data_IF_822372681268
#
_entry.id   IF_822372681268
#
_cell.length_a   1.000
_cell.length_b   1.000
_cell.length_c   1.000
_cell.angle_alpha   90.00
_cell.angle_beta   90.00
_cell.angle_gamma   90.00
#
_symmetry.space_group_name_H-M   'P 1'
#
loop_
_entity.id
_entity.type
_entity.pdbx_description
1 polymer ?
#
# COMPACT_ATOMS: atom_id res chain seq x y z
N UNK A 1 -20.91 46.73 15.11
CA UNK A 1 -19.91 46.53 14.52
C UNK A 1 -20.40 45.02 14.48
N UNK A 2 -20.42 44.59 13.07
CA UNK A 2 -20.78 42.95 13.11
C UNK A 2 -19.92 41.97 14.09
N UNK A 3 -20.25 41.41 14.85
CA UNK A 3 -18.87 40.46 15.50
C UNK A 3 -18.89 39.43 14.44
N UNK A 4 -17.69 39.49 13.91
CA UNK A 4 -17.39 38.08 12.80
C UNK A 4 -16.96 37.05 14.00
N UNK A 5 -17.95 36.03 13.69
CA UNK A 5 -17.92 34.87 14.47
C UNK A 5 -17.08 33.97 13.96
N UNK A 6 -15.48 33.71 14.74
CA UNK A 6 -14.79 33.35 13.96
C UNK A 6 -15.26 31.60 14.37
N UNK A 7 -15.57 30.73 13.40
CA UNK A 7 -15.16 29.62 13.81
C UNK A 7 -14.54 28.28 14.34
N UNK A 8 -13.23 28.71 13.59
CA UNK A 8 -12.25 28.08 14.41
C UNK A 8 -10.61 28.88 13.50
N UNK A 9 -9.58 29.09 14.38
CA UNK A 9 -8.51 29.75 13.97
C UNK A 9 -7.81 28.52 12.87
N UNK A 10 -7.38 29.13 11.73
CA UNK A 10 -6.91 28.23 10.70
C UNK A 10 -5.39 28.51 10.80
N UNK A 11 -5.41 27.20 10.21
CA UNK A 11 -3.40 27.46 9.81
C UNK A 11 -2.78 27.10 8.74
N UNK A 12 -1.71 27.13 8.20
CA UNK A 12 -1.21 27.25 6.63
C UNK A 12 -1.71 25.95 5.81
N UNK A 13 -1.63 24.97 6.48
CA UNK A 13 -2.08 23.72 5.91
C UNK A 13 -3.46 23.17 5.86
N UNK A 14 -4.56 23.64 6.65
CA UNK A 14 -5.74 23.41 6.66
C UNK A 14 -5.97 24.84 6.10
N UNK A 15 -5.59 26.38 5.26
CA UNK A 15 -6.07 27.41 4.65
C UNK A 15 -5.73 26.81 3.39
N UNK A 16 -4.69 25.80 2.97
CA UNK A 16 -4.53 25.80 1.62
C UNK A 16 -5.66 24.09 1.23
N UNK A 17 -6.29 23.25 2.39
CA UNK A 17 -7.10 22.52 2.26
C UNK A 17 -8.21 23.37 2.01
N UNK A 18 -8.78 24.33 3.02
CA UNK A 18 -9.83 25.34 2.43
C UNK A 18 -10.18 25.87 0.95
N UNK A 19 -8.94 26.55 0.68
CA UNK A 19 -8.82 26.80 -0.68
C UNK A 19 -8.66 26.14 -2.07
N UNK A 20 -8.41 24.64 -1.71
CA UNK A 20 -8.71 23.81 -2.37
C UNK A 20 -10.08 23.53 -2.44
N UNK A 21 -11.12 23.43 -1.09
CA UNK A 21 -12.44 22.91 -1.32
C UNK A 21 -13.34 24.01 -2.32
N UNK A 22 -12.57 25.53 -2.34
CA UNK A 22 -13.59 26.37 -2.65
C UNK A 22 -13.06 26.77 -4.01
N UNK A 23 -12.43 26.58 -4.35
CA UNK A 23 -11.60 26.99 -5.93
C UNK A 23 -12.86 25.85 -6.79
N UNK A 24 -13.45 25.66 -6.63
CA UNK A 24 -14.56 24.27 -7.76
C UNK A 24 -13.61 23.73 -8.77
N UNK A 25 -12.30 23.53 -8.31
CA UNK A 25 -11.47 22.48 -9.33
C UNK A 25 -11.66 21.08 -9.09
N UNK A 26 -11.70 20.82 -7.42
CA UNK A 26 -11.04 19.37 -7.25
C UNK A 26 -12.64 19.02 -6.60
N UNK A 27 -12.85 17.45 -7.27
CA UNK A 27 -13.87 16.98 -6.55
C UNK A 27 -13.79 15.57 -5.89
N UNK A 28 -12.28 15.40 -5.84
CA UNK A 28 -11.72 14.65 -4.48
C UNK A 28 -10.94 15.39 -3.90
N UNK A 29 -11.05 15.31 -2.30
CA UNK A 29 -9.60 16.15 -1.46
C UNK A 29 -9.68 15.18 -0.44
N UNK A 30 -7.81 14.35 -0.81
CA UNK A 30 -7.66 13.39 0.84
C UNK A 30 -6.82 14.62 1.57
N UNK A 31 -6.98 15.11 2.71
CA UNK A 31 -6.35 15.62 3.10
C UNK A 31 -5.31 14.39 4.56
N UNK A 32 -5.05 13.97 3.63
CA UNK A 32 -3.63 12.76 4.60
C UNK A 32 -2.50 12.93 5.20
N UNK A 33 -2.12 12.14 6.47
CA UNK A 33 -0.86 12.48 6.76
C UNK A 33 -0.61 12.06 8.54
N UNK A 34 -0.20 12.78 8.88
CA UNK A 34 0.26 12.63 10.25
C UNK A 34 -0.67 12.97 11.54
N UNK A 35 -0.59 12.09 12.73
CA UNK A 35 -1.66 12.39 13.54
C UNK A 35 -1.55 14.00 13.76
N UNK A 36 -2.42 14.76 14.68
CA UNK A 36 -2.70 15.65 15.10
C UNK A 36 -2.54 16.80 13.77
N UNK A 37 -2.37 16.40 12.71
CA UNK A 37 -2.64 17.78 11.53
C UNK A 37 -4.00 18.59 11.52
N UNK A 38 -4.43 18.58 12.34
CA UNK A 38 -5.98 19.44 12.51
C UNK A 38 -6.65 19.18 11.38
N UNK A 39 -6.98 17.91 10.79
CA UNK A 39 -7.51 16.90 9.43
C UNK A 39 -8.73 17.34 9.58
N UNK A 40 -9.64 16.75 11.24
CA UNK A 40 -10.66 16.22 11.37
C UNK A 40 -11.51 17.81 11.17
N UNK A 41 -10.92 18.98 12.11
CA UNK A 41 -11.17 20.41 12.22
C UNK A 41 -11.44 21.12 10.89
N UNK A 42 -10.20 20.80 9.98
CA UNK A 42 -10.85 21.46 8.89
C UNK A 42 -11.75 20.79 7.53
N UNK A 43 -11.31 19.52 7.68
CA UNK A 43 -12.63 18.86 6.87
C UNK A 43 -14.26 19.25 7.86
N UNK A 44 -14.62 19.36 9.08
CA UNK A 44 -15.74 19.79 9.82
C UNK A 44 -16.05 21.09 9.33
N UNK A 45 -14.68 22.57 9.33
CA UNK A 45 -15.06 23.25 9.12
C UNK A 45 -15.40 23.88 7.71
N UNK A 46 -14.99 23.27 6.71
CA UNK A 46 -15.14 23.59 5.30
C UNK A 46 -16.75 22.86 5.25
N UNK A 47 -16.78 21.82 5.76
CA UNK A 47 -18.17 21.63 5.77
C UNK A 47 -19.62 22.56 6.41
N UNK A 48 -19.33 23.49 7.19
CA UNK A 48 -20.17 24.34 7.78
C UNK A 48 -20.20 25.47 7.54
N UNK A 49 -18.97 25.84 6.50
CA UNK A 49 -18.84 27.17 5.70
C UNK A 49 -19.56 26.87 4.27
N UNK A 50 -19.70 25.41 3.78
CA UNK A 50 -20.69 24.99 2.42
C UNK A 50 -22.28 24.97 2.98
N UNK A 51 -22.59 24.61 4.19
CA UNK A 51 -23.87 24.78 4.65
C UNK A 51 -24.35 26.34 5.19
N UNK A 52 -23.31 27.08 5.01
CA UNK A 52 -23.41 28.56 5.26
C UNK A 52 -24.01 29.08 3.99
N UNK A 53 -22.35 28.66 2.67
CA UNK A 53 -22.69 28.74 1.69
C UNK A 53 -24.19 28.82 0.64
N UNK A 54 -24.31 27.71 1.06
CA UNK A 54 -25.80 26.64 0.09
C UNK A 54 -26.69 26.42 1.44
N UNK A 55 -27.81 27.53 1.48
CA UNK A 55 -28.85 27.15 2.24
C UNK A 55 -29.46 25.67 1.47
N UNK A 56 -30.25 25.10 2.32
CA UNK A 56 -31.07 23.47 2.03
C UNK A 56 -30.35 23.06 1.70
N UNK A 57 -28.55 23.15 2.03
CA UNK A 57 -27.73 21.79 0.98
C UNK A 57 -27.84 20.36 2.00
N UNK A 58 -27.37 19.38 1.79
CA UNK A 58 -27.15 18.69 2.82
C UNK A 58 -25.59 17.71 2.44
N UNK A 59 -25.18 17.53 3.97
CA UNK A 59 -24.11 17.25 4.07
C UNK A 59 -23.48 16.15 4.70
N UNK A 60 -23.04 15.17 4.53
CA UNK A 60 -22.66 13.69 4.95
C UNK A 60 -20.93 13.65 5.82
N UNK A 61 -21.15 13.36 6.98
CA UNK A 61 -19.82 12.59 7.53
C UNK A 61 -19.88 11.30 7.63
N UNK A 62 -19.53 10.74 7.20
CA UNK A 62 -19.07 9.12 7.77
C UNK A 62 -17.71 8.65 7.87
N UNK A 63 -18.28 7.59 8.77
CA UNK A 63 -17.16 6.67 9.36
C UNK A 63 -17.37 5.80 9.63
N UNK A 64 -16.51 4.61 10.15
CA UNK A 64 -16.79 3.32 9.72
C UNK A 64 -17.86 2.77 10.51
N UNK A 65 -17.80 3.26 12.11
CA UNK A 65 -18.76 3.18 12.45
C UNK A 65 -19.79 4.37 13.58
N UNK A 66 -21.45 4.16 13.62
CA UNK A 66 -21.89 5.29 14.63
C UNK A 66 -21.57 5.37 16.16
N UNK A 67 -20.49 4.46 16.63
CA UNK A 67 -20.11 4.60 18.21
C UNK A 67 -18.74 5.41 17.78
N UNK A 68 -17.84 5.16 16.95
CA UNK A 68 -16.89 5.59 16.48
C UNK A 68 -17.24 7.64 16.43
N UNK A 69 -18.36 7.95 15.43
CA UNK A 69 -19.03 9.25 15.33
C UNK A 69 -18.96 9.82 16.67
N UNK A 70 -20.36 9.32 17.14
CA UNK A 70 -19.89 9.59 18.26
C UNK A 70 -19.30 9.81 19.64
N UNK A 71 -18.03 9.48 19.33
CA UNK A 71 -16.65 9.68 20.41
C UNK A 71 -15.75 10.35 20.06
N UNK A 72 -15.95 10.77 19.11
CA UNK A 72 -14.98 11.54 18.29
C UNK A 72 -15.10 12.45 17.50
N UNK A 73 -15.56 12.40 16.27
CA UNK A 73 -16.35 12.96 15.49
C UNK A 73 -16.93 14.40 15.43
N UNK A 74 -18.79 13.75 16.55
CA UNK A 74 -19.35 14.53 16.96
C UNK A 74 -19.16 15.97 18.33
N UNK A 75 -18.27 15.50 19.14
CA UNK A 75 -17.77 16.17 20.28
C UNK A 75 -16.12 17.47 19.35
N UNK A 76 -15.66 16.90 18.38
CA UNK A 76 -15.30 18.10 17.43
C UNK A 76 -16.21 18.87 16.61
N UNK A 77 -17.08 18.11 16.07
CA UNK A 77 -18.03 18.94 15.65
C UNK A 77 -18.55 20.08 16.43
N UNK A 78 -18.76 19.63 18.04
CA UNK A 78 -19.78 20.54 18.62
C UNK A 78 -18.63 21.65 19.28
N UNK A 79 -17.12 21.28 19.43
CA UNK A 79 -16.14 22.43 19.46
C UNK A 79 -16.46 23.77 18.70
N UNK A 80 -16.47 23.53 17.55
CA UNK A 80 -16.42 24.31 16.03
C UNK A 80 -17.28 24.79 15.57
N UNK A 81 -19.10 24.04 16.19
CA UNK A 81 -19.81 24.40 15.04
C UNK A 81 -20.39 25.88 16.38
N UNK A 82 -21.03 26.74 16.43
CA UNK A 82 -21.88 27.90 16.60
C UNK A 82 -22.78 26.83 17.19
N UNK A 83 -23.48 27.08 18.53
CA UNK A 83 -24.98 26.87 18.80
C UNK A 83 -25.74 27.50 18.40
N UNK A 84 -25.56 28.89 18.22
CA UNK A 84 -26.50 29.96 17.28
C UNK A 84 -27.07 29.42 15.56
N UNK A 85 -25.58 28.61 15.13
CA UNK A 85 -26.25 28.16 13.77
C UNK A 85 -27.00 26.94 14.29
N UNK A 86 -27.52 26.25 14.97
CA UNK A 86 -28.49 24.98 15.15
C UNK A 86 -29.70 25.25 15.15
N UNK A 87 -30.58 25.08 14.28
CA UNK A 87 -31.56 24.97 14.57
C UNK A 87 -32.28 23.69 15.48
N UNK A 88 -31.84 22.87 14.83
CA UNK A 88 -32.26 21.32 15.42
C UNK A 88 -31.53 20.01 15.37
N UNK A 89 -31.21 19.38 16.58
CA UNK A 89 -30.21 18.27 16.46
C UNK A 89 -31.31 17.00 16.63
N UNK A 90 -31.92 15.73 15.37
CA UNK A 90 -32.42 15.01 15.10
C UNK A 90 -31.36 13.47 16.12
N UNK A 91 -32.05 12.74 17.27
CA UNK A 91 -30.58 12.06 17.76
C UNK A 91 -30.99 10.35 16.94
N UNK A 92 -32.10 10.54 16.23
CA UNK A 92 -32.34 9.39 15.82
C UNK A 92 -31.50 8.85 14.77
N UNK A 93 -31.83 9.94 14.05
CA UNK A 93 -31.34 10.35 12.33
C UNK A 93 -29.98 10.63 12.81
N UNK A 94 -29.65 11.15 13.50
CA UNK A 94 -27.98 11.95 14.03
C UNK A 94 -27.89 12.99 12.66
N UNK A 95 -29.00 14.16 12.57
CA UNK A 95 -28.75 14.85 11.23
C UNK A 95 -28.78 16.03 12.15
N UNK A 96 -27.52 17.13 12.31
CA UNK A 96 -28.28 18.45 12.75
C UNK A 96 -28.66 19.14 11.26
N UNK A 97 -29.71 19.73 11.64
CA UNK A 97 -30.24 20.94 11.09
C UNK A 97 -30.25 22.78 11.12
N UNK A 98 -29.67 23.19 10.08
CA UNK A 98 -28.95 24.62 10.56
C UNK A 98 -30.68 25.41 10.17
N UNK A 99 -29.98 27.02 10.81
CA UNK A 99 -31.30 28.10 10.33
C UNK A 99 -31.80 28.44 9.16
N UNK A 100 -30.23 28.17 8.02
CA UNK A 100 -30.97 28.13 6.79
C UNK A 100 -31.37 26.62 6.16
N UNK A 101 -32.01 25.72 7.05
CA UNK A 101 -32.16 24.54 6.50
C UNK A 101 -31.34 23.56 5.96
N UNK A 102 -30.09 24.12 5.70
CA UNK A 102 -28.55 22.84 5.45
C UNK A 102 -28.52 22.15 6.78
N UNK A 103 -27.82 20.97 6.38
CA UNK A 103 -28.19 19.50 6.83
C UNK A 103 -27.00 19.20 6.71
N UNK A 104 -26.08 18.80 7.84
CA UNK A 104 -24.96 17.43 8.30
C UNK A 104 -25.76 16.37 8.64
N UNK A 105 -25.90 15.30 8.08
CA UNK A 105 -25.77 13.89 8.58
C UNK A 105 -24.40 13.46 9.11
N UNK A 106 -24.29 12.50 10.19
CA UNK A 106 -23.54 11.56 10.52
C UNK A 106 -23.85 10.47 10.42
N UNK A 107 -22.99 9.58 9.44
CA UNK A 107 -23.64 8.32 9.22
C UNK A 107 -22.23 7.20 9.47
N UNK A 108 -22.95 6.03 10.31
CA UNK A 108 -21.61 4.86 9.79
C UNK A 108 -21.39 3.87 8.97
N UNK A 109 -20.45 3.66 8.68
CA UNK A 109 -20.58 2.93 7.68
C UNK A 109 -21.46 1.13 7.76
N UNK A 110 -21.01 0.94 9.06
CA UNK A 110 -21.05 -0.32 9.68
C UNK A 110 -21.24 -1.56 8.74
N UNK A 111 -20.01 -1.79 7.80
CA UNK A 111 -19.89 -2.55 6.72
C UNK A 111 -19.96 -3.87 7.73
N UNK A 112 -20.06 -4.46 8.56
CA UNK A 112 -20.27 -5.83 9.10
C UNK A 112 -21.71 -6.06 9.59
N UNK A 113 -22.47 -5.19 9.28
CA UNK A 113 -23.83 -4.84 9.49
C UNK A 113 -24.89 -4.95 7.89
N UNK A 114 -24.13 -4.39 7.36
CA UNK A 114 -24.74 -3.51 5.72
C UNK A 114 -23.56 -3.87 4.82
N UNK A 115 -22.95 -4.93 3.99
CA UNK A 115 -22.37 -5.63 3.13
C UNK A 115 -22.55 -4.71 2.04
N UNK A 116 -24.32 -4.24 1.92
CA UNK A 116 -24.51 -4.04 0.63
C UNK A 116 -24.88 -2.53 0.49
N UNK A 117 -24.40 -1.78 1.34
CA UNK A 117 -24.86 -0.12 1.59
C UNK A 117 -25.71 0.14 1.40
N UNK A 118 -26.55 -0.26 2.29
CA UNK A 118 -28.32 -0.09 1.92
C UNK A 118 -28.35 1.25 2.66
N UNK A 119 -27.77 1.57 3.60
CA UNK A 119 -27.89 3.19 4.36
C UNK A 119 -27.31 4.44 3.38
N UNK A 120 -26.78 4.13 2.28
CA UNK A 120 -25.90 4.88 1.33
C UNK A 120 -27.33 5.13 -0.18
N UNK A 121 -27.96 4.10 -0.60
CA UNK A 121 -28.59 3.68 -1.38
C UNK A 121 -29.99 5.09 -0.82
N UNK A 122 -30.12 5.55 -2.31
CA UNK A 122 -31.25 6.47 -1.91
C UNK A 122 -30.82 7.79 -1.41
N UNK A 123 -29.83 8.20 -0.54
CA UNK A 123 -29.11 9.43 -0.17
C UNK A 123 -29.09 10.05 -0.78
N UNK A 124 -29.69 11.55 -0.40
CA UNK A 124 -29.39 12.70 -1.53
C UNK A 124 -29.05 13.94 -0.62
N UNK A 125 -27.31 14.12 -1.40
CA UNK A 125 -26.70 14.91 -0.60
C UNK A 125 -25.62 15.38 -1.50
N UNK A 126 -25.37 16.70 -1.42
CA UNK A 126 -24.77 17.69 -1.95
C UNK A 126 -22.77 17.00 -1.64
N UNK A 127 -22.49 16.29 -1.13
CA UNK A 127 -20.92 15.74 -0.83
C UNK A 127 -21.01 15.19 0.48
N UNK A 128 -19.84 14.68 0.74
CA UNK A 128 -19.23 13.92 2.04
C UNK A 128 -17.98 14.17 2.31
N UNK A 129 -17.81 14.27 3.70
CA UNK A 129 -16.40 13.53 4.06
C UNK A 129 -16.47 12.71 5.11
N UNK A 130 -15.18 12.09 4.17
CA UNK A 130 -15.21 10.71 4.83
C UNK A 130 -13.72 10.49 5.87
N UNK A 131 -14.26 10.61 6.99
CA UNK A 131 -13.35 10.78 8.13
C UNK A 131 -12.76 9.61 8.42
N UNK A 132 -11.15 9.35 8.61
CA UNK A 132 -10.32 8.21 8.38
C UNK A 132 -10.86 7.52 7.33
N UNK A 133 -10.84 7.71 6.28
CA UNK A 133 -11.20 6.91 4.50
C UNK A 133 -10.88 5.18 4.66
N UNK A 134 -9.52 5.49 5.43
CA UNK A 134 -8.60 4.77 5.63
C UNK A 134 -9.26 3.24 6.13
N UNK A 135 -9.87 3.36 7.15
CA UNK A 135 -11.22 2.66 7.86
C UNK A 135 -12.09 2.06 7.41
N UNK A 136 -12.21 2.58 6.11
CA UNK A 136 -13.70 2.57 4.99
C UNK A 136 -13.58 1.47 4.02
N UNK A 137 -14.28 0.85 3.54
CA UNK A 137 -14.42 -0.37 2.21
C UNK A 137 -14.32 0.75 1.48
N UNK A 138 -13.17 0.29 0.07
CA UNK A 138 -13.17 1.12 -1.04
C UNK A 138 -14.66 1.28 -2.06
N UNK A 139 -15.21 0.07 -1.50
CA UNK A 139 -16.83 -0.05 -1.91
C UNK A 139 -17.45 1.47 -1.93
N UNK A 140 -17.37 1.84 -0.66
CA UNK A 140 -18.21 2.86 0.21
C UNK A 140 -18.07 4.00 -0.22
N UNK A 141 -16.55 4.46 -0.31
CA UNK A 141 -15.91 5.42 -1.18
C UNK A 141 -16.77 5.95 -2.69
N UNK A 142 -16.96 4.66 -3.32
CA UNK A 142 -17.46 4.71 -4.71
C UNK A 142 -19.01 4.76 -4.73
N UNK A 143 -19.53 4.13 -3.47
CA UNK A 143 -20.72 4.93 -3.11
C UNK A 143 -21.29 5.85 -3.24
N UNK A 144 -20.45 6.61 -2.41
CA UNK A 144 -20.43 8.02 -1.89
C UNK A 144 -20.05 8.94 -3.27
N UNK A 145 -18.93 8.35 -4.20
CA UNK A 145 -18.85 8.89 -5.49
C UNK A 145 -20.72 9.06 -6.33
N UNK A 146 -21.17 7.76 -6.23
CA UNK A 146 -22.56 7.90 -6.74
C UNK A 146 -23.29 8.81 -6.02
N UNK A 147 -23.47 9.54 -5.24
CA UNK A 147 -24.44 10.01 -4.41
C UNK A 147 -24.20 11.54 -4.35
N UNK A 148 -22.67 11.64 -4.43
CA UNK A 148 -22.69 13.11 -4.38
C UNK A 148 -22.98 13.78 -5.46
N UNK A 149 -23.58 15.04 -4.87
CA UNK A 149 -24.38 15.94 -6.09
C UNK A 149 -25.81 15.38 -6.20
N UNK A 150 -26.32 14.38 -5.46
CA UNK A 150 -27.93 13.80 -5.68
C UNK A 150 -29.15 14.96 -5.27
N UNK A 151 -28.32 15.74 -3.82
CA UNK A 151 -29.47 16.78 -3.69
C UNK A 151 -29.75 17.67 -4.86
N UNK A 152 -30.56 18.33 -5.27
CA UNK A 152 -30.65 19.30 -6.30
C UNK A 152 -31.00 20.59 -5.46
N UNK A 153 -30.14 21.13 -5.55
CA UNK A 153 -30.61 22.94 -5.06
C UNK A 153 -30.97 23.93 -6.52
N UNK A 154 -31.21 25.42 -5.74
CA UNK A 154 -31.33 26.27 -6.87
C UNK A 154 -29.76 26.99 -6.83
N UNK A 155 -29.47 27.27 -6.10
CA UNK A 155 -28.07 27.11 -6.09
C UNK A 155 -26.99 26.05 -5.77
N UNK A 156 -26.48 25.56 -6.76
CA UNK A 156 -25.98 24.37 -6.93
C UNK A 156 -24.46 24.05 -6.27
N UNK A 157 -24.11 23.92 -5.25
CA UNK A 157 -22.38 23.35 -4.94
C UNK A 157 -21.94 22.50 -5.50
N UNK A 158 -20.72 22.35 -5.88
CA UNK A 158 -19.81 21.63 -6.97
C UNK A 158 -20.10 20.27 -5.92
N UNK A 159 -20.86 19.09 -6.83
CA UNK A 159 -20.40 17.59 -5.75
C UNK A 159 -18.97 17.54 -5.49
N UNK A 160 -18.47 17.26 -4.04
CA UNK A 160 -17.14 17.24 -3.59
C UNK A 160 -17.28 15.77 -2.35
N UNK A 161 -16.21 15.32 -2.57
CA UNK A 161 -15.97 14.38 -1.63
C UNK A 161 -14.26 14.23 -0.67
N UNK A 162 -14.68 14.84 0.56
CA UNK A 162 -13.82 15.54 1.54
C UNK A 162 -13.12 14.49 2.12
N UNK A 163 -11.53 14.03 2.39
CA UNK A 163 -11.16 12.75 2.84
C UNK A 163 -10.41 13.18 4.18
N UNK A 164 -10.27 12.15 4.73
CA UNK A 164 -9.22 12.65 6.08
C UNK A 164 -8.48 11.26 6.29
N UNK A 165 -7.06 11.42 6.79
CA UNK A 165 -6.66 9.87 6.98
C UNK A 165 -5.27 9.91 7.78
N UNK A 166 -5.12 8.80 8.65
CA UNK A 166 -3.60 8.81 8.69
C UNK A 166 -3.29 7.83 7.89
N UNK A 167 -1.21 7.59 7.20
CA UNK A 167 -0.83 6.30 6.83
C UNK A 167 -1.27 5.89 6.93
N UNK A 168 -1.78 4.93 5.79
CA UNK A 168 -2.06 2.97 6.00
C UNK A 168 -1.63 2.74 4.54
N UNK A 169 -1.63 1.11 4.94
CA UNK A 169 -0.96 0.32 3.72
C UNK A 169 -2.08 -0.46 3.04
N UNK A 170 -3.65 0.33 2.50
CA UNK A 170 -4.19 -0.25 1.95
C UNK A 170 -4.74 0.74 0.44
N UNK A 171 -5.93 0.61 -0.13
CA UNK A 171 -6.51 0.47 -1.24
C UNK A 171 -6.66 2.35 -1.01
N UNK A 172 -6.24 3.00 -0.08
CA UNK A 172 -6.24 4.42 0.03
C UNK A 172 -4.59 5.17 -0.31
N UNK A 173 -3.76 4.21 0.10
CA UNK A 173 -2.67 4.53 -0.40
C UNK A 173 -2.29 4.29 -1.81
N UNK A 174 -2.89 2.90 -2.60
CA UNK A 174 -2.89 3.20 -4.10
C UNK A 174 -3.60 3.79 -5.07
N UNK A 175 -4.64 4.96 -4.41
CA UNK A 175 -5.45 5.49 -5.02
C UNK A 175 -4.89 7.06 -4.87
N UNK A 176 -4.51 7.21 -3.95
CA UNK A 176 -4.40 8.53 -3.41
C UNK A 176 -2.75 9.10 -3.82
N UNK A 177 -2.25 8.54 -2.78
CA UNK A 177 -0.87 8.21 -2.18
C UNK A 177 0.87 8.44 -3.71
N UNK A 178 0.21 6.51 -3.93
CA UNK A 178 0.92 6.45 -4.89
C UNK A 178 0.84 6.98 -6.21
N UNK A 179 -0.69 7.38 -6.73
CA UNK A 179 -0.59 8.08 -8.12
C UNK A 179 0.23 9.71 -7.74
N UNK A 180 -0.36 10.08 -6.13
CA UNK A 180 -0.04 11.62 -6.41
C UNK A 180 1.42 11.63 -6.09
N UNK A 181 2.37 10.53 -5.98
CA UNK A 181 3.85 10.46 -5.54
C UNK A 181 4.63 10.16 -7.18
N UNK A 182 3.91 10.12 -7.87
CA UNK A 182 3.80 9.30 -9.70
C UNK A 182 3.25 10.46 -10.16
N UNK A 183 2.98 11.74 -10.23
CA UNK A 183 2.21 12.72 -10.45
C UNK A 183 1.24 12.04 -11.35
N UNK A 184 0.34 11.19 -10.73
CA UNK A 184 -0.21 10.42 -11.43
C UNK A 184 -2.17 10.95 -11.12
N UNK A 185 -2.08 11.86 -10.45
CA UNK A 185 -3.84 12.05 -10.18
C UNK A 185 -4.44 12.49 -10.97
N UNK A 186 -5.80 12.22 -11.30
CA UNK A 186 -6.65 13.20 -11.82
C UNK A 186 -6.81 14.35 -11.68
N UNK A 187 -6.65 15.82 -12.54
CA UNK A 187 -7.18 16.27 -12.53
C UNK A 187 -7.56 17.15 -11.80
N UNK A 188 -8.90 16.58 -11.25
CA UNK A 188 -9.90 17.06 -10.53
C UNK A 188 -9.89 16.32 -9.14
N UNK A 189 -8.69 15.69 -8.15
CA UNK A 189 -8.36 15.22 -7.26
C UNK A 189 -7.17 15.79 -6.87
N UNK A 190 -6.79 15.83 -5.49
CA UNK A 190 -6.00 16.23 -4.63
C UNK A 190 -5.56 15.27 -3.50
N UNK A 191 -4.40 15.62 -3.49
CA UNK A 191 -3.34 15.08 -1.97
C UNK A 191 -2.95 16.13 -1.05
N UNK A 192 -3.56 16.56 0.01
CA UNK A 192 -2.57 17.15 0.65
C UNK A 192 -2.01 16.42 1.83
N UNK A 193 -0.41 16.28 1.77
CA UNK A 193 0.24 15.65 2.80
C UNK A 193 0.10 16.61 4.26
N UNK A 194 -0.05 16.30 5.03
CA UNK A 194 -0.09 16.66 6.55
C UNK A 194 0.84 16.04 7.36
N UNK A 195 2.07 16.99 8.08
CA UNK A 195 2.73 16.66 9.14
C UNK A 195 2.18 16.90 10.06
N UNK A 196 3.26 16.44 11.48
CA UNK A 196 2.40 16.60 12.89
C UNK A 196 3.16 18.24 13.11
N UNK A 197 4.59 18.94 12.17
CA UNK A 197 4.58 20.14 12.64
C UNK A 197 3.52 21.37 12.05
N UNK A 198 3.17 21.05 11.23
CA UNK A 198 2.22 21.59 10.73
C UNK A 198 0.94 22.33 11.41
N UNK A 199 0.83 21.27 12.83
CA UNK A 199 -0.04 22.56 13.64
C UNK A 199 0.90 23.00 14.54
N UNK A 200 0.67 24.14 14.58
CA UNK A 200 1.11 25.50 15.49
C UNK A 200 0.94 25.13 16.65
N UNK A 201 -0.21 24.38 17.54
CA UNK A 201 -0.95 24.46 18.60
C UNK A 201 -0.92 23.06 19.21
N UNK A 202 0.21 22.08 19.14
CA UNK A 202 0.73 21.41 19.52
C UNK A 202 1.86 21.66 20.66
N UNK A 203 1.73 21.41 21.83
CA UNK A 203 2.51 21.48 22.52
C UNK A 203 3.94 21.12 22.56
N UNK A 204 5.16 21.43 22.83
CA UNK A 204 6.29 20.95 23.05
C UNK A 204 6.89 19.66 23.66
N UNK A 205 6.15 19.77 25.22
CA UNK A 205 5.80 18.29 25.92
C UNK A 205 5.51 17.09 25.10
N UNK A 206 4.34 17.20 24.17
CA UNK A 206 3.64 16.45 23.92
C UNK A 206 4.14 15.79 22.70
N UNK A 207 5.08 16.40 22.02
CA UNK A 207 6.12 15.87 20.74
C UNK A 207 7.42 15.66 21.35
N UNK A 208 7.78 15.96 22.11
CA UNK A 208 9.01 15.07 22.51
C UNK A 208 7.78 13.76 23.60
N UNK A 209 6.91 13.56 24.06
CA UNK A 209 6.85 12.31 24.50
C UNK A 209 6.57 11.51 23.42
N UNK A 210 6.24 11.70 22.11
CA UNK A 210 5.89 11.04 20.86
C UNK A 210 7.08 10.51 20.44
N UNK A 211 8.34 11.05 20.73
CA UNK A 211 9.78 10.30 20.58
C UNK A 211 9.85 9.07 21.20
N UNK A 212 9.02 8.76 22.45
CA UNK A 212 9.21 7.57 23.34
C UNK A 212 8.44 6.12 22.19
N UNK A 213 7.63 6.51 20.88
CA UNK A 213 6.60 5.87 20.48
C UNK A 213 8.31 4.96 19.80
N UNK A 214 7.42 3.10 19.42
CA UNK A 214 8.55 2.48 18.44
C UNK A 214 8.34 3.44 17.18
N UNK A 215 9.91 3.22 16.72
CA UNK A 215 10.36 4.01 15.70
C UNK A 215 9.47 3.93 14.20
N UNK A 216 9.13 2.27 14.06
CA UNK A 216 8.20 2.37 13.34
C UNK A 216 6.67 3.72 13.31
N UNK A 217 6.25 3.45 14.29
CA UNK A 217 4.66 3.93 14.78
C UNK A 217 5.25 5.84 14.53
N UNK A 218 6.28 5.98 14.92
CA UNK A 218 6.65 7.35 14.90
C UNK A 218 7.27 7.98 13.60
N UNK A 219 7.65 7.33 12.53
CA UNK A 219 7.73 7.66 11.24
C UNK A 219 6.26 7.44 10.62
N UNK A 220 5.31 6.65 10.52
CA UNK A 220 4.08 6.45 10.01
C UNK A 220 3.09 6.91 11.00
N UNK A 221 2.95 8.15 11.64
CA UNK A 221 1.88 8.54 12.43
C UNK A 221 2.55 9.75 12.84
N UNK A 222 3.70 10.34 13.17
CA UNK A 222 3.75 11.75 13.84
C UNK A 222 4.73 12.19 11.94
N UNK A 223 5.71 11.48 11.31
CA UNK A 223 6.01 11.99 9.82
C UNK A 223 5.32 11.94 8.70
N UNK A 224 4.55 10.61 9.16
CA UNK A 224 3.80 10.78 7.53
C UNK A 224 3.72 9.87 6.68
N UNK A 225 4.38 9.12 7.23
CA UNK A 225 5.31 8.39 6.17
C UNK A 225 4.46 6.64 5.54
N UNK A 226 4.07 7.00 4.15
CA UNK A 226 3.17 5.82 3.98
C UNK A 226 3.89 4.55 3.22
N UNK A 227 5.41 4.69 3.09
CA UNK A 227 5.94 4.01 2.53
C UNK A 227 6.61 2.50 3.32
N UNK A 228 6.44 3.26 5.16
CA UNK A 228 6.74 2.28 5.95
C UNK A 228 5.75 1.16 6.18
N UNK A 229 5.82 -0.15 6.88
CA UNK A 229 4.78 -1.03 6.96
C UNK A 229 5.35 -1.49 8.16
N UNK A 230 4.62 -2.18 9.08
CA UNK A 230 4.46 -2.45 9.99
C UNK A 230 5.01 -3.86 9.68
N UNK A 231 6.25 -4.29 10.67
CA UNK A 231 6.83 -5.30 10.46
C UNK A 231 6.31 -6.18 11.67
N UNK A 232 5.37 -7.37 11.57
CA UNK A 232 4.55 -8.37 12.43
C UNK A 232 6.16 -9.23 12.91
N UNK A 233 7.08 -9.18 12.31
CA UNK A 233 7.82 -10.14 12.61
C UNK A 233 7.66 -11.50 12.33
N UNK A 234 6.70 -11.84 11.67
CA UNK A 234 6.37 -13.18 11.28
C UNK A 234 7.12 -12.69 9.43
N UNK A 235 7.86 -11.73 8.72
CA UNK A 235 8.26 -11.93 7.86
C UNK A 235 9.32 -12.80 7.26
N UNK A 236 9.10 -13.31 6.55
CA UNK A 236 10.15 -14.54 6.26
C UNK A 236 11.44 -13.51 5.31
N UNK A 237 11.56 -12.57 4.90
CA UNK A 237 12.72 -11.68 4.67
C UNK A 237 13.06 -10.83 5.93
N UNK A 238 12.99 -10.99 6.70
CA UNK A 238 13.03 -9.99 8.15
C UNK A 238 14.15 -8.61 8.27
N UNK A 239 15.36 -8.69 7.47
CA UNK A 239 16.36 -7.69 7.05
C UNK A 239 15.79 -7.15 5.73
N UNK A 240 14.96 -7.82 4.95
CA UNK A 240 14.47 -6.52 3.61
C UNK A 240 14.06 -5.14 4.34
N UNK A 241 14.77 -4.55 4.10
CA UNK A 241 14.67 -2.69 4.12
C UNK A 241 14.53 -1.93 3.03
N UNK A 242 12.95 -1.48 2.64
CA UNK A 242 12.82 0.20 2.33
C UNK A 242 14.05 0.84 1.32
N UNK A 243 14.55 1.10 3.03
CA UNK A 243 15.81 2.59 3.00
C UNK A 243 17.01 1.38 1.94
N UNK A 244 17.27 0.82 2.48
CA UNK A 244 18.71 -0.10 2.03
C UNK A 244 19.01 -0.55 0.33
N UNK A 245 17.31 -1.55 0.38
CA UNK A 245 17.09 -2.58 -0.80
C UNK A 245 16.64 -2.16 -1.73
N UNK A 246 15.66 -0.51 -1.35
CA UNK A 246 14.72 0.18 -2.61
C UNK A 246 15.88 1.44 -3.39
N UNK A 247 15.94 1.41 -4.26
CA UNK A 247 17.36 1.89 -5.02
C UNK A 247 16.95 2.34 -6.28
N UNK A 248 17.18 3.34 -7.13
CA UNK A 248 17.27 3.23 -8.25
C UNK A 248 18.05 2.79 -8.94
N UNK A 249 17.52 1.88 -10.04
CA UNK A 249 17.92 1.03 -10.88
C UNK A 249 18.00 1.19 -12.16
N UNK A 250 18.43 1.43 -13.17
CA UNK A 250 18.81 1.89 -14.58
C UNK A 250 19.24 0.56 -15.37
N UNK A 251 18.61 0.39 -16.35
CA UNK A 251 18.99 -0.52 -17.58
C UNK A 251 20.21 -0.08 -18.09
N UNK A 252 21.25 -0.49 -18.26
CA UNK A 252 22.48 -0.69 -18.76
C UNK A 252 22.57 -1.39 -19.58
N UNK A 253 22.65 -1.38 -21.13
CA UNK A 253 23.06 -2.25 -22.89
C UNK A 253 24.34 -3.01 -22.12
N UNK A 254 25.35 -2.59 -21.77
CA UNK A 254 26.17 -3.12 -21.85
C UNK A 254 26.56 -4.21 -21.00
N UNK A 255 26.01 -4.90 -19.90
CA UNK A 255 25.77 -6.06 -19.37
C UNK A 255 24.60 -6.79 -19.41
N UNK A 256 24.83 -7.86 -19.22
CA UNK A 256 24.27 -9.13 -19.89
C UNK A 256 22.78 -8.16 -18.78
N UNK A 257 21.12 -9.39 -19.14
CA UNK A 257 20.29 -9.65 -18.87
C UNK A 257 20.61 -11.06 -17.92
N UNK A 258 19.80 -10.63 -16.87
CA UNK A 258 19.80 -12.11 -16.27
C UNK A 258 17.85 -12.31 -15.84
N UNK A 259 17.49 -13.34 -16.53
CA UNK A 259 16.26 -13.52 -16.18
C UNK A 259 15.58 -14.86 -15.49
N UNK A 260 14.96 -14.55 -14.18
CA UNK A 260 14.91 -15.87 -13.36
C UNK A 260 12.92 -15.83 -13.65
N UNK A 261 12.57 -17.50 -13.34
CA UNK A 261 11.24 -17.36 -13.42
C UNK A 261 10.83 -18.35 -12.29
N UNK A 262 9.72 -18.43 -12.17
CA UNK A 262 8.37 -19.38 -11.00
C UNK A 262 7.48 -19.90 -12.15
N UNK A 263 7.45 -21.16 -12.26
CA UNK A 263 6.47 -21.54 -12.98
C UNK A 263 5.17 -21.27 -12.34
N UNK A 264 4.43 -20.57 -12.40
CA UNK A 264 3.53 -20.05 -11.60
C UNK A 264 2.16 -19.18 -12.07
N UNK A 265 0.50 -19.36 -12.33
CA UNK A 265 -0.54 -19.05 -13.26
C UNK A 265 -0.99 -18.26 -12.56
N UNK A 266 -1.21 -18.05 -11.08
CA UNK A 266 -2.03 -17.17 -10.47
C UNK A 266 -1.24 -16.64 -9.37
N UNK A 267 -1.89 -15.40 -8.87
CA UNK A 267 -2.20 -14.41 -9.89
C UNK A 267 -1.59 -13.82 -11.11
N UNK A 268 0.00 -14.43 -11.50
CA UNK A 268 0.47 -14.10 -13.05
C UNK A 268 1.45 -14.77 -13.14
N UNK A 269 1.97 -15.22 -14.17
CA UNK A 269 3.40 -15.77 -14.49
C UNK A 269 4.68 -15.06 -14.67
N UNK A 270 5.16 -14.80 -13.22
CA UNK A 270 6.34 -14.24 -12.97
C UNK A 270 7.41 -14.21 -13.94
N UNK A 271 8.62 -13.28 -14.38
CA UNK A 271 9.69 -13.10 -15.24
C UNK A 271 10.13 -12.06 -14.49
N UNK A 272 11.07 -12.44 -13.39
CA UNK A 272 12.36 -10.87 -12.98
C UNK A 272 13.03 -10.76 -13.61
N UNK A 273 13.34 -9.54 -14.36
CA UNK A 273 14.67 -9.25 -15.00
C UNK A 273 16.18 -8.18 -14.43
N UNK A 274 16.66 -9.35 -14.07
CA UNK A 274 18.02 -8.25 -13.27
C UNK A 274 19.10 -8.03 -14.05
N UNK A 275 19.97 -7.25 -13.36
CA UNK A 275 21.82 -7.05 -13.77
C UNK A 275 22.42 -7.14 -13.12
N UNK A 276 23.57 -7.66 -13.22
CA UNK A 276 24.63 -8.09 -12.21
C UNK A 276 25.94 -7.42 -12.44
N UNK A 277 26.71 -6.79 -11.91
CA UNK A 277 27.80 -6.41 -11.98
C UNK A 277 28.70 -6.54 -10.37
N UNK A 278 29.54 -7.57 -10.97
CA UNK A 278 30.03 -8.33 -9.81
C UNK A 278 29.36 -8.76 -9.01
N UNK A 279 29.01 -8.91 -7.58
CA UNK A 279 28.24 -8.80 -6.75
C UNK A 279 27.15 -8.01 -6.22
N UNK A 280 26.79 -6.81 -6.81
CA UNK A 280 25.59 -5.97 -7.06
C UNK A 280 24.59 -6.40 -7.94
N UNK A 281 23.33 -7.00 -7.27
CA UNK A 281 22.38 -7.52 -7.84
C UNK A 281 21.57 -6.77 -8.05
N UNK A 282 20.39 -6.05 -9.02
CA UNK A 282 19.59 -5.53 -9.17
C UNK A 282 18.52 -6.11 -10.42
N UNK A 283 17.37 -5.79 -9.44
CA UNK A 283 15.90 -6.07 -9.52
C UNK A 283 15.69 -4.64 -10.66
N UNK A 284 15.76 -5.04 -11.83
CA UNK A 284 15.45 -3.62 -13.06
C UNK A 284 14.05 -3.48 -13.44
N UNK A 285 13.27 -4.89 -14.02
CA UNK A 285 12.20 -5.19 -13.95
C UNK A 285 11.33 -6.27 -13.73
N UNK A 286 10.36 -6.41 -13.68
CA UNK A 286 9.48 -7.40 -13.30
C UNK A 286 8.02 -7.43 -14.51
N UNK A 287 8.34 -9.07 -15.44
CA UNK A 287 7.34 -8.94 -16.45
C UNK A 287 6.09 -10.19 -15.82
N UNK A 288 4.60 -9.25 -15.36
CA UNK A 288 3.94 -10.45 -15.02
C UNK A 288 3.15 -10.37 -15.70
N UNK A 289 2.83 -11.96 -16.47
CA UNK A 289 1.93 -12.48 -17.44
C UNK A 289 0.09 -12.80 -16.56
N UNK A 290 -0.28 -11.54 -16.78
CA UNK A 290 -1.76 -11.50 -16.22
C UNK A 290 -2.68 -12.43 -17.14
N UNK A 291 -3.48 -13.22 -16.74
CA UNK A 291 -4.98 -13.70 -17.60
C UNK A 291 -5.32 -12.62 -18.27
N UNK A 292 -5.68 -12.56 -19.53
CA UNK A 292 -5.25 -13.67 -20.55
C UNK A 292 -3.79 -13.95 -21.27
N UNK A 293 -3.21 -13.16 -20.61
CA UNK A 293 -1.60 -13.14 -21.10
C UNK A 293 -0.38 -13.63 -20.55
N UNK A 294 -1.13 -15.06 -19.54
CA UNK A 294 -0.09 -15.65 -18.48
C UNK A 294 0.64 -16.88 -19.26
N UNK A 295 0.85 -16.78 -20.78
CA UNK A 295 1.57 -17.70 -20.93
C UNK A 295 3.18 -17.57 -21.26
N UNK A 296 4.12 -18.64 -21.46
CA UNK A 296 5.41 -18.28 -21.43
C UNK A 296 5.86 -17.76 -22.97
N UNK A 297 5.13 -18.26 -23.98
CA UNK A 297 4.91 -16.66 -25.07
C UNK A 297 4.96 -15.71 -24.91
N UNK A 298 3.28 -15.07 -24.23
CA UNK A 298 3.23 -13.92 -23.90
C UNK A 298 3.86 -13.10 -23.22
N UNK A 299 4.52 -13.60 -21.94
CA UNK A 299 5.53 -13.27 -21.18
C UNK A 299 7.23 -12.86 -21.97
N UNK A 300 7.43 -13.79 -23.00
CA UNK A 300 9.25 -14.01 -23.65
C UNK A 300 8.56 -12.95 -24.82
N UNK A 301 7.30 -11.98 -25.43
CA UNK A 301 6.87 -11.64 -26.13
C UNK A 301 7.03 -9.97 -25.88
N UNK A 302 6.79 -10.02 -24.15
CA UNK A 302 6.67 -8.43 -23.45
C UNK A 302 8.17 -8.46 -23.29
N UNK A 303 8.80 -9.23 -22.76
CA UNK A 303 10.83 -9.45 -22.74
C UNK A 303 11.06 -8.69 -23.99
N UNK A 304 10.70 -9.39 -25.12
CA UNK A 304 11.22 -9.03 -26.60
C UNK A 304 10.72 -7.51 -26.77
N UNK A 305 10.05 -7.16 -26.55
CA UNK A 305 9.22 -5.86 -26.70
C UNK A 305 10.32 -4.83 -25.88
N UNK A 306 10.22 -5.06 -24.39
CA UNK A 306 11.15 -4.12 -24.07
C UNK A 306 12.44 -4.27 -24.29
N UNK A 307 13.64 -5.03 -23.99
CA UNK A 307 14.76 -5.30 -24.83
C UNK A 307 15.03 -5.81 -26.26
N UNK A 308 14.44 -5.30 -26.87
CA UNK A 308 14.46 -5.65 -28.62
C UNK A 308 16.07 -5.10 -28.93
N UNK A 309 16.39 -3.95 -28.34
CA UNK A 309 18.19 -4.11 -28.79
C UNK A 309 19.14 -4.25 -27.60
N UNK A 310 18.57 -5.54 -26.53
CA UNK A 310 19.75 -5.60 -26.21
C UNK A 310 20.64 -7.19 -27.06
N UNK A 311 21.95 -6.91 -26.83
CA UNK A 311 22.60 -7.84 -27.09
C UNK A 311 23.97 -8.31 -26.48
N UNK A 312 23.92 -8.02 -25.44
CA UNK A 312 25.07 -8.31 -24.22
C UNK A 312 25.05 -9.53 -23.39
N UNK A 313 24.17 -10.30 -23.63
CA UNK A 313 23.96 -11.40 -23.12
C UNK A 313 22.63 -11.92 -22.78
N UNK A 314 22.27 -13.11 -22.42
CA UNK A 314 21.21 -13.43 -21.57
C UNK A 314 21.34 -14.88 -20.62
N UNK A 315 21.08 -14.57 -19.61
CA UNK A 315 20.93 -16.06 -19.05
C UNK A 315 19.27 -16.06 -18.17
N UNK A 316 19.30 -17.40 -17.82
CA UNK A 316 17.90 -18.22 -17.77
C UNK A 316 18.28 -18.78 -16.37
N UNK A 317 17.41 -18.38 -15.48
CA UNK A 317 17.21 -18.57 -13.68
C UNK A 317 15.86 -19.37 -13.65
N UNK A 318 15.66 -20.25 -12.73
CA UNK A 318 14.48 -20.53 -11.83
C UNK A 318 14.60 -21.45 -11.19
N UNK A 319 13.04 -22.07 -11.03
CA UNK A 319 12.72 -23.42 -10.17
C UNK A 319 13.16 -24.81 -10.92
N UNK A 320 14.32 -25.17 -10.02
CA UNK A 320 14.81 -26.77 -10.68
C UNK A 320 13.70 -27.68 -10.82
N UNK A 321 12.82 -27.55 -10.44
CA UNK A 321 11.35 -28.60 -10.52
C UNK A 321 10.51 -28.39 -12.06
N UNK A 322 11.11 -27.09 -12.31
CA UNK A 322 10.02 -26.62 -13.63
C UNK A 322 10.97 -27.58 -14.78
N UNK A 323 11.91 -27.97 -14.68
CA UNK A 323 13.03 -28.77 -15.81
C UNK A 323 12.31 -30.34 -15.65
N UNK A 324 10.99 -30.67 -14.89
CA UNK A 324 10.40 -32.05 -15.49
C UNK A 324 10.13 -31.85 -17.12
N UNK A 325 9.87 -33.27 -17.60
CA UNK A 325 8.72 -33.28 -18.39
C UNK A 325 7.26 -33.25 -18.12
N UNK A 326 6.93 -32.34 -18.33
CA UNK A 326 5.29 -32.91 -18.65
C UNK A 326 4.44 -33.69 -19.47
N UNK A 327 3.82 -35.02 -18.92
CA UNK A 327 3.15 -35.59 -19.87
C UNK A 327 2.11 -35.03 -20.38
N UNK A 328 1.83 -33.87 -20.50
CA UNK A 328 0.79 -33.11 -21.75
C UNK A 328 1.68 -32.71 -22.70
N UNK A 329 2.88 -32.70 -22.74
CA UNK A 329 3.90 -31.99 -23.82
C UNK A 329 4.22 -32.44 -24.58
N UNK A 330 4.95 -32.57 -25.82
CA UNK A 330 5.88 -33.80 -26.27
C UNK A 330 7.25 -33.87 -25.86
N UNK A 331 7.69 -35.26 -25.65
CA UNK A 331 8.76 -35.88 -24.88
C UNK A 331 10.29 -35.12 -25.73
N UNK A 332 10.97 -34.27 -24.28
CA UNK A 332 11.66 -33.82 -24.41
C UNK A 332 11.42 -32.19 -24.31
N UNK A 333 10.07 -31.66 -23.96
CA UNK A 333 9.90 -30.34 -23.79
C UNK A 333 9.50 -30.51 -22.15
N UNK A 334 10.00 -29.25 -22.06
CA UNK A 334 9.98 -28.43 -20.92
C UNK A 334 9.79 -26.81 -20.53
N UNK A 335 9.32 -26.19 -18.80
CA UNK A 335 9.02 -24.72 -18.91
C UNK A 335 10.04 -24.44 -19.33
N UNK A 336 11.78 -24.71 -19.49
CA UNK A 336 12.61 -23.83 -19.49
C UNK A 336 13.03 -23.96 -21.54
N UNK A 337 12.74 -25.55 -21.84
CA UNK A 337 13.12 -25.38 -23.05
C UNK A 337 12.12 -24.74 -23.88
N UNK A 338 10.79 -24.55 -23.65
CA UNK A 338 9.97 -23.52 -24.05
C UNK A 338 10.64 -22.03 -24.19
N UNK A 339 10.90 -21.57 -22.62
CA UNK A 339 11.85 -20.01 -22.65
C UNK A 339 13.14 -20.05 -23.57
N UNK A 340 14.02 -20.83 -24.03
CA UNK A 340 15.09 -20.81 -24.65
C UNK A 340 14.79 -20.84 -26.00
N UNK A 341 13.28 -21.49 -26.35
CA UNK A 341 12.97 -21.62 -27.85
C UNK A 341 12.24 -20.22 -28.41
N UNK A 342 11.64 -19.48 -27.22
CA UNK A 342 10.98 -18.34 -27.60
C UNK A 342 12.01 -17.42 -27.42
N UNK A 343 13.19 -17.14 -26.82
CA UNK A 343 14.25 -16.52 -26.82
C UNK A 343 15.19 -16.34 -27.43
N UNK A 344 15.49 -17.71 -28.80
CA UNK A 344 16.62 -18.20 -29.12
C UNK A 344 17.35 -16.79 -29.85
N UNK A 345 16.75 -16.00 -30.45
CA UNK A 345 17.03 -14.59 -31.01
C UNK A 345 18.30 -13.65 -29.78
N UNK A 346 17.88 -13.93 -28.54
CA UNK A 346 18.90 -13.70 -27.81
C UNK A 346 19.93 -14.67 -27.28
N UNK A 347 20.56 -15.60 -27.70
CA UNK A 347 21.38 -17.06 -27.48
C UNK A 347 21.55 -16.91 -26.24
N UNK A 348 20.22 -17.35 -25.54
CA UNK A 348 20.15 -17.47 -24.28
C UNK A 348 21.26 -18.56 -23.40
N UNK A 349 21.55 -18.48 -22.50
CA UNK A 349 22.10 -19.43 -21.58
C UNK A 349 21.48 -20.09 -20.47
N UNK A 350 20.86 -20.95 -20.32
CA UNK A 350 20.66 -21.40 -19.16
C UNK A 350 21.20 -21.89 -17.74
N UNK A 351 20.62 -21.35 -16.74
CA UNK A 351 21.64 -21.55 -15.84
C UNK A 351 20.82 -21.77 -14.62
N UNK A 352 20.11 -23.34 -14.52
CA UNK A 352 19.02 -23.80 -13.36
C UNK A 352 19.66 -24.76 -13.01
N UNK A 353 19.95 -24.70 -11.79
CA UNK A 353 20.37 -25.41 -10.80
C UNK A 353 19.55 -26.92 -10.80
N UNK A 354 20.28 -28.33 -10.31
CA UNK A 354 19.70 -29.67 -10.59
C UNK A 354 18.54 -29.93 -9.65
N UNK A 355 18.67 -29.41 -8.62
CA UNK A 355 17.98 -29.51 -7.04
C UNK A 355 17.57 -27.89 -6.73
N UNK A 356 16.46 -27.65 -6.22
CA UNK A 356 16.24 -26.29 -5.47
C UNK A 356 16.90 -26.59 -3.88
N UNK A 357 17.76 -25.06 -3.63
CA UNK A 357 17.93 -25.28 -2.41
C UNK A 357 16.89 -25.22 -1.49
N UNK A 358 17.28 -26.03 -0.24
CA UNK A 358 16.10 -25.72 0.82
C UNK A 358 15.88 -24.23 1.18
N UNK A 359 14.25 -23.99 0.95
CA UNK A 359 13.65 -22.85 1.48
C UNK A 359 13.63 -22.40 2.73
N UNK A 360 13.61 -23.08 3.40
CA UNK A 360 13.93 -22.24 5.40
C UNK A 360 16.00 -21.98 5.10
N UNK A 361 17.08 -22.78 4.24
CA UNK A 361 17.85 -22.59 4.18
C UNK A 361 18.55 -21.11 3.24
N UNK A 362 17.86 -21.61 2.14
CA UNK A 362 17.89 -20.06 0.82
C UNK A 362 17.65 -18.72 1.52
N UNK A 363 16.38 -18.66 2.80
CA UNK A 363 16.22 -17.75 3.19
C UNK A 363 16.74 -17.02 4.14
N UNK A 364 17.32 -17.89 5.07
CA UNK A 364 18.47 -17.73 6.06
C UNK A 364 19.64 -17.03 4.93
N UNK A 365 19.60 -17.82 4.29
CA UNK A 365 21.16 -17.14 3.53
C UNK A 365 20.63 -15.57 2.70
N UNK A 366 19.65 -15.91 2.31
CA UNK A 366 19.05 -14.19 1.48
C UNK A 366 19.25 -13.14 2.75
N UNK A 367 18.39 -13.71 3.63
CA UNK A 367 18.61 -12.73 5.12
C UNK A 367 20.17 -11.66 5.67
N UNK A 368 21.03 -12.94 5.88
CA UNK A 368 22.06 -12.48 6.05
C UNK A 368 22.79 -11.73 4.99
N UNK A 369 22.71 -11.94 3.77
CA UNK A 369 22.79 -11.07 2.41
C UNK A 369 22.09 -9.37 2.94
N UNK A 370 20.75 -9.26 2.74
CA UNK A 370 19.97 -8.42 3.23
C UNK A 370 20.54 -7.46 4.73
N UNK A 371 20.85 -8.54 5.66
CA UNK A 371 21.02 -8.10 7.03
C UNK A 371 22.66 -7.08 6.61
N UNK A 372 23.88 -7.57 6.47
CA UNK A 372 24.98 -7.11 6.39
C UNK A 372 25.83 -7.53 5.23
N UNK A 373 25.22 -7.51 4.45
CA UNK A 373 26.31 -8.09 2.79
C UNK A 373 26.23 -9.47 2.55
N UNK A 374 26.31 -10.27 3.55
CA UNK A 374 27.05 -11.55 3.56
C UNK A 374 27.64 -11.84 2.11
N UNK A 375 29.04 -12.32 2.29
CA UNK A 375 29.86 -12.59 1.51
C UNK A 375 30.00 -11.07 -0.19
N UNK A 376 29.87 -9.74 0.61
CA UNK A 376 29.90 -8.58 0.13
C UNK A 376 28.74 -8.47 -1.48
N UNK A 377 27.63 -9.16 -0.95
CA UNK A 377 27.06 -9.52 -1.72
C UNK A 377 25.47 -8.13 -1.59
N UNK A 378 25.48 -7.04 -2.80
CA UNK A 378 24.16 -6.83 -2.80
C UNK A 378 23.07 -6.61 -3.41
N UNK A 379 22.17 -6.38 -2.69
CA UNK A 379 20.70 -6.67 -3.69
C UNK A 379 20.12 -5.12 -3.83
N UNK A 380 19.39 -5.08 -4.62
CA UNK A 380 18.28 -3.59 -5.18
C UNK A 380 17.48 -3.58 -6.11
N UNK A 381 16.34 -2.88 -5.55
CA UNK A 381 15.00 -3.39 -6.37
C UNK A 381 14.45 -1.76 -6.95
N UNK A 382 14.10 -1.74 -8.16
CA UNK A 382 14.18 -0.67 -8.97
C UNK A 382 12.41 0.03 -8.00
N UNK A 383 12.34 1.07 -8.01
CA UNK A 383 11.87 1.89 -6.82
C UNK A 383 10.03 1.69 -7.20
N UNK A 384 9.73 1.32 -8.33
CA UNK A 384 8.51 1.22 -9.42
C UNK A 384 8.28 -0.12 -9.37
N UNK A 385 8.77 -0.88 -8.72
CA UNK A 385 8.17 -2.21 -8.84
C UNK A 385 7.44 -2.93 -7.77
N UNK A 386 6.36 -2.08 -7.71
CA UNK A 386 5.42 -2.19 -6.37
C UNK A 386 5.12 -3.76 -5.82
N UNK A 387 5.31 -4.38 -7.05
CA UNK A 387 4.83 -6.08 -6.98
C UNK A 387 5.75 -6.81 -5.93
N UNK A 388 7.08 -6.40 -6.65
CA UNK A 388 8.15 -6.75 -6.25
C UNK A 388 8.69 -6.54 -4.72
N UNK A 389 8.84 -5.11 -4.18
CA UNK A 389 8.65 -4.81 -3.51
C UNK A 389 7.58 -5.28 -2.37
N UNK A 390 6.15 -4.95 -2.45
CA UNK A 390 5.52 -6.17 -1.78
C UNK A 390 5.50 -7.75 -1.64
N UNK A 391 6.16 -8.38 -2.34
CA UNK A 391 6.44 -9.71 -2.25
C UNK A 391 7.41 -9.69 -0.98
N UNK A 392 8.66 -9.08 -1.13
CA UNK A 392 9.51 -9.57 -0.46
C UNK A 392 9.34 -9.10 0.77
N UNK A 393 8.11 -7.72 0.99
CA UNK A 393 8.04 -7.31 2.31
C UNK A 393 7.02 -7.99 3.25
N UNK A 394 5.76 -8.40 2.56
CA UNK A 394 5.06 -9.46 2.80
C UNK A 394 5.21 -10.67 2.94
N UNK A 395 5.77 -11.24 2.32
CA UNK A 395 5.79 -12.91 2.34
C UNK A 395 5.94 -13.21 3.82
N UNK A 396 5.24 -13.76 4.59
CA UNK A 396 5.63 -14.52 5.80
C UNK A 396 5.95 -15.74 5.87
N UNK A 397 6.80 -15.87 7.54
CA UNK A 397 7.39 -17.61 7.48
C UNK A 397 6.52 -17.65 8.43
N UNK A 398 5.61 -19.27 7.97
CA UNK A 398 5.19 -20.19 8.45
C UNK A 398 5.94 -21.14 9.63
N UNK A 399 5.17 -22.22 10.65
CA UNK A 399 6.40 -22.26 11.79
C UNK A 399 7.04 -23.17 11.48
N UNK A 400 6.85 -23.78 10.59
CA UNK A 400 8.19 -24.85 9.96
C UNK A 400 9.42 -23.89 9.32
N UNK A 401 9.22 -22.39 9.05
CA UNK A 401 10.31 -21.57 9.09
C UNK A 401 10.44 -21.54 7.05
N UNK A 402 9.50 -22.27 6.47
CA UNK A 402 9.00 -21.80 5.30
C UNK A 402 8.58 -21.22 4.83
N UNK A 403 7.98 -20.57 3.28
CA UNK A 403 6.90 -19.36 2.78
C UNK A 403 6.21 -19.98 3.44
N UNK A 404 5.07 -19.14 4.23
CA UNK A 404 4.14 -19.30 4.33
C UNK A 404 3.04 -19.25 2.77
N UNK A 405 2.38 -20.38 3.11
CA UNK A 405 1.48 -20.59 1.67
C UNK A 405 -0.16 -20.47 1.68
N UNK A 406 -0.77 -19.38 3.10
CA UNK A 406 -2.01 -19.37 2.64
C UNK A 406 -2.58 -18.56 1.29
N UNK A 407 -3.67 -19.28 1.37
CA UNK A 407 -4.21 -18.74 -0.26
C UNK A 407 -5.35 -17.58 0.46
N UNK A 408 -5.54 -16.93 -0.66
CA UNK A 408 -6.26 -16.04 -0.68
C UNK A 408 -7.55 -16.55 -1.85
N UNK A 409 -8.58 -16.00 -1.78
CA UNK A 409 -9.85 -16.30 -3.11
C UNK A 409 -9.82 -14.81 -3.88
N UNK A 410 -9.96 -14.92 -4.90
CA UNK A 410 -10.24 -13.82 -5.77
C UNK A 410 -11.67 -14.03 -5.83
N UNK A 411 -11.68 -11.96 -5.77
CA UNK A 411 -13.29 -12.01 -5.73
C UNK A 411 -13.93 -11.86 -6.88
N UNK A 412 -13.28 -11.62 -8.04
CA UNK A 412 -13.53 -11.81 -9.28
C UNK A 412 -13.77 -13.48 -10.27
N UNK A 413 -12.82 -14.37 -9.86
CA UNK A 413 -12.63 -15.37 -10.95
C UNK A 413 -13.09 -16.20 -9.14
N UNK A 414 -13.21 -16.11 -8.48
CA UNK A 414 -13.48 -17.14 -7.37
C UNK A 414 -12.31 -18.20 -6.92
N UNK A 415 -11.08 -17.89 -8.06
CA UNK A 415 -9.71 -18.50 -7.58
C UNK A 415 -8.90 -18.45 -6.81
N UNK A 416 -8.61 -19.64 -5.54
CA UNK A 416 -7.31 -19.22 -4.70
C UNK A 416 -6.18 -19.28 -5.24
N UNK A 417 -5.03 -18.14 -4.54
CA UNK A 417 -3.85 -18.39 -5.42
C UNK A 417 -3.00 -18.06 -3.53
N UNK A 418 -1.69 -18.09 -3.92
CA UNK A 418 -0.74 -17.57 -3.42
C UNK A 418 -0.44 -16.04 -3.38
N UNK A 419 -0.87 -14.94 -2.72
CA UNK A 419 -0.78 -13.29 -3.01
C UNK A 419 0.92 -13.45 -2.73
N UNK A 420 2.03 -14.19 -2.01
CA UNK A 420 3.06 -13.28 -2.18
C UNK A 420 4.01 -14.52 -2.21
N UNK A 421 5.57 -14.42 -2.50
CA UNK A 421 6.48 -15.47 -2.29
C UNK A 421 6.72 -15.78 -3.72
N UNK A 422 6.00 -15.12 -4.84
CA UNK A 422 6.57 -15.96 -6.31
C UNK A 422 7.16 -14.67 -7.04
N UNK A 423 7.45 -13.45 -6.70
CA UNK A 423 8.66 -12.77 -7.18
C UNK A 423 9.81 -12.93 -6.09
N UNK A 424 9.70 -12.66 -5.21
CA UNK A 424 10.89 -13.24 -4.28
C UNK A 424 11.67 -14.24 -4.68
N UNK A 425 10.96 -15.40 -5.18
CA UNK A 425 11.73 -17.18 -5.11
C UNK A 425 12.41 -16.70 -6.40
N UNK A 426 12.14 -15.16 -7.75
CA UNK A 426 13.02 -15.45 -8.74
C UNK A 426 13.99 -15.09 -8.19
N UNK A 427 14.52 -13.91 -7.02
CA UNK A 427 15.64 -13.32 -6.47
C UNK A 427 16.54 -14.58 -5.82
N UNK A 428 15.74 -15.44 -4.87
CA UNK A 428 16.45 -16.37 -3.98
C UNK A 428 17.04 -17.62 -5.07
N UNK A 429 16.63 -18.06 -6.42
CA UNK A 429 17.05 -18.50 -6.74
C UNK A 429 18.28 -18.45 -7.92
N UNK A 430 17.59 -16.91 -8.68
CA UNK A 430 19.33 -16.51 -9.09
C UNK A 430 20.39 -15.97 -7.71
N UNK A 431 20.27 -15.43 -6.84
CA UNK A 431 21.18 -15.48 -5.95
C UNK A 431 22.00 -16.46 -5.36
N UNK A 432 20.88 -17.51 -5.20
CA UNK A 432 22.25 -19.13 -4.28
C UNK A 432 22.78 -19.53 -5.63
N UNK A 433 22.30 -19.62 -6.72
CA UNK A 433 23.16 -19.94 -8.26
C UNK A 433 24.04 -19.24 -8.58
N UNK A 434 24.21 -17.95 -8.51
CA UNK A 434 25.23 -16.97 -8.76
C UNK A 434 26.38 -17.08 -7.88
N UNK A 435 25.61 -17.26 -6.28
CA UNK A 435 26.51 -17.03 -5.09
C UNK A 435 26.68 -18.42 -4.34
N UNK A 436 26.86 -19.69 -5.46
CA UNK A 436 26.98 -21.29 -5.05
C UNK A 436 27.86 -21.16 -3.81
N UNK A 437 29.24 -20.54 -4.32
CA UNK A 437 29.92 -20.73 -3.21
C UNK A 437 29.97 -20.26 -1.97
N UNK A 438 29.12 -19.25 -1.67
CA UNK A 438 29.54 -17.83 -0.49
C UNK A 438 28.04 -18.67 0.10
N UNK A 439 26.71 -19.07 -0.26
CA UNK A 439 25.82 -20.41 -0.08
C UNK A 439 26.39 -21.65 0.34
N UNK A 440 27.02 -22.13 -0.09
CA UNK A 440 27.89 -23.18 0.76
C UNK A 440 28.59 -23.42 1.73
N UNK A 441 29.92 -21.63 2.10
CA UNK A 441 30.14 -20.96 2.88
C UNK A 441 28.97 -20.85 4.24
N UNK A 442 28.17 -20.24 3.39
CA UNK A 442 26.74 -19.83 4.88
C UNK A 442 26.43 -21.21 5.55
N UNK A 443 26.18 -22.69 4.64
CA UNK A 443 25.61 -23.83 5.05
C UNK A 443 27.03 -24.28 6.12
N UNK A 444 27.87 -24.41 5.40
CA UNK A 444 28.78 -24.87 6.55
C UNK A 444 29.29 -24.63 7.46
N UNK A 445 28.59 -23.26 8.21
CA UNK A 445 28.59 -22.63 9.41
C UNK A 445 29.86 -21.58 9.60
N UNK A 446 29.94 -20.53 8.59
CA UNK A 446 30.59 -19.36 7.86
C UNK A 446 30.04 -18.52 8.97
N UNK A 447 28.74 -18.32 9.53
CA UNK A 447 28.28 -17.48 10.32
C UNK A 447 27.57 -17.95 11.31
N UNK A 448 28.34 -18.37 12.75
CA UNK A 448 28.21 -18.37 14.05
C UNK A 448 27.08 -17.45 14.43
N UNK A 449 26.11 -17.71 15.01
CA UNK A 449 25.20 -16.79 15.65
C UNK A 449 24.61 -14.96 14.71
N UNK A 450 23.14 -15.21 14.36
CA UNK A 450 22.40 -14.51 14.17
C UNK A 450 21.51 -14.92 15.35
N UNK A 451 22.30 -13.93 16.75
CA UNK A 451 21.22 -13.84 17.70
C UNK A 451 19.84 -13.79 17.66
N UNK A 452 19.41 -14.99 17.92
CA UNK A 452 17.41 -14.93 18.19
C UNK A 452 16.90 -13.84 18.95
N UNK A 453 16.34 -12.91 18.23
CA UNK A 453 15.58 -11.95 18.95
C UNK A 453 15.05 -12.84 20.69
N UNK A 454 15.44 -12.68 21.48
CA UNK A 454 15.18 -13.13 22.70
C UNK A 454 13.55 -13.10 22.64
N UNK A 455 12.84 -13.72 22.49
CA UNK A 455 11.41 -13.54 22.66
C UNK A 455 10.84 -13.26 24.12
N UNK A 456 10.74 -12.01 24.25
CA UNK A 456 10.16 -11.68 25.80
C UNK A 456 9.40 -13.26 26.45
N UNK A 457 9.82 -14.07 27.13
CA UNK A 457 9.21 -15.05 27.79
C UNK A 457 8.25 -14.30 28.65
N UNK A 458 6.70 -14.10 28.78
CA UNK A 458 5.81 -14.20 29.47
C UNK A 458 5.83 -15.02 30.44
N UNK A 459 6.93 -14.92 31.16
CA UNK A 459 6.58 -16.31 32.12
C UNK A 459 5.83 -15.79 33.31
N UNK A 460 4.53 -16.04 33.62
CA UNK A 460 3.79 -16.37 35.07
C UNK A 460 4.80 -16.13 36.07
N UNK A 461 4.40 -14.86 36.36
CA UNK A 461 4.16 -14.16 37.95
C UNK A 461 2.56 -14.38 38.43
N UNK A 462 2.55 -15.22 38.45
CA UNK A 462 1.24 -15.82 39.85
C UNK A 462 2.12 -15.98 41.20
N UNK A 463 1.46 -14.91 41.80
CA UNK A 463 1.22 -14.66 43.56
C UNK A 463 2.31 -14.81 44.34
N UNK A 464 2.18 -13.52 45.21
CA UNK A 464 1.68 -13.85 46.68
C UNK A 464 1.92 -12.50 47.21
N UNK A 465 0.52 -12.43 47.59
CA UNK A 465 0.02 -11.66 48.87
C UNK A 465 -1.07 -10.74 48.36
#
# INVERSE_FOLDING_TARGET
>A
MSNKQILFESFAKQEEFLEAVFSNKYNFILYGGAIRGGKTFAGIGALLLLCKMYPQSKWVIVRNTLQTLKLNTIPSFRKICPQSFIKSYNQDTQTVTFRNESQIIFLGENYADDKDLNRFKGLECNGFLLEEINELQQKTFYKCVERAGSQILEKQPKPIILATCNPSNNWVKELFYDKWKLNGLPDNWLYIPSKITDNPFIPEDYKESLKTMPKYEYEVFVNGNWDLQERSGAEFYKYFSLDKHVKECYYEPSLPLHISWDENVHPYLPCGVFQVQGKDIRLIDTILGINPKNTIKDVCNEFKFRYKNHTSGLFVYGDATSQKEDVKQEKGYNFFTLILQELSSYNPIKRVSSSNPSVVMRGQFINAVFYNNFGDITFKIKPTLKEAIGDYSNTKEAADGHKDKTKVKDAKSGISYQPFGHISDLGDYLICYLFSKEYREFQNGGVTSFARPMGRNVANERHRL
#
